data_IF_964391025577
#
_entry.id   IF_964391025577
#
_cell.length_a   1.000
_cell.length_b   1.000
_cell.length_c   1.000
_cell.angle_alpha   90.00
_cell.angle_beta   90.00
_cell.angle_gamma   90.00
#
_symmetry.space_group_name_H-M   'P 1'
#
loop_
_entity.id
_entity.type
_entity.pdbx_description
1 polymer ?
#
# COMPACT_ATOMS: atom_id res chain seq x y z
N UNK A 1 10.97 6.99 -3.47
CA UNK A 1 11.08 6.44 -2.15
C UNK A 1 11.36 4.89 -2.70
N UNK A 2 12.44 3.89 -2.67
CA UNK A 2 12.48 2.88 -2.71
C UNK A 2 12.91 2.07 -1.87
N UNK A 3 12.44 0.77 -1.24
CA UNK A 3 12.58 -0.16 -0.63
C UNK A 3 12.84 -1.73 -1.01
N UNK A 4 13.83 -2.54 -0.33
CA UNK A 4 13.96 -3.82 -0.84
C UNK A 4 13.37 -4.34 0.33
N UNK A 5 12.21 -5.78 0.06
CA UNK A 5 11.36 -6.53 0.58
C UNK A 5 11.88 -7.90 0.46
N UNK A 6 12.12 -8.45 1.50
CA UNK A 6 12.63 -9.92 1.41
C UNK A 6 11.27 -11.13 0.97
N UNK A 7 11.16 -10.91 -0.23
CA UNK A 7 9.80 -11.60 -0.28
C UNK A 7 10.20 -11.34 -2.30
N UNK A 8 9.49 -12.68 -2.88
CA UNK A 8 9.76 -12.93 -4.24
C UNK A 8 8.37 -11.60 -4.89
N UNK A 9 8.76 -11.13 -5.72
CA UNK A 9 8.07 -10.07 -6.22
C UNK A 9 6.43 -10.22 -6.64
N UNK A 10 6.19 -11.76 -6.85
CA UNK A 10 4.83 -12.37 -7.34
C UNK A 10 3.91 -11.73 -6.00
N UNK A 11 4.80 -11.99 -4.43
CA UNK A 11 3.86 -12.27 -3.63
C UNK A 11 3.59 -10.78 -3.19
N UNK A 12 4.95 -10.02 -3.23
CA UNK A 12 4.51 -8.52 -2.91
C UNK A 12 3.55 -7.77 -3.62
N UNK A 13 3.79 -8.44 -5.02
CA UNK A 13 2.30 -7.48 -6.03
C UNK A 13 1.14 -8.05 -5.28
N UNK A 14 1.24 -9.23 -5.02
CA UNK A 14 0.00 -9.87 -4.50
C UNK A 14 -0.75 -9.06 -3.36
N UNK A 15 0.33 -8.88 -2.72
CA UNK A 15 -0.13 -7.79 -1.16
C UNK A 15 -0.58 -6.61 -1.28
N UNK A 16 -0.32 -6.51 -2.59
CA UNK A 16 -0.95 -4.81 -2.92
C UNK A 16 -2.12 -5.27 -4.02
N UNK A 17 -2.37 -5.89 -4.05
CA UNK A 17 -3.54 -5.85 -4.96
C UNK A 17 -4.83 -6.99 -4.97
N UNK A 18 -4.85 -7.81 -3.16
CA UNK A 18 -5.58 -8.49 -2.77
C UNK A 18 -5.76 -7.29 -1.51
N UNK A 19 -7.59 -7.03 -2.10
CA UNK A 19 -7.84 -6.25 -0.91
C UNK A 19 -7.72 -6.65 0.94
N UNK A 20 -8.09 -7.70 0.77
CA UNK A 20 -7.94 -8.39 2.48
C UNK A 20 -6.27 -8.13 2.63
N UNK A 21 -5.81 -8.38 1.99
CA UNK A 21 -4.19 -8.00 2.17
C UNK A 21 -3.49 -6.93 2.41
N UNK A 22 -4.11 -5.73 1.41
CA UNK A 22 -3.57 -4.18 1.71
C UNK A 22 -4.71 -4.19 3.34
N UNK A 23 -5.63 -4.46 3.63
CA UNK A 23 -5.93 -4.01 4.72
C UNK A 23 -5.07 -4.43 6.09
N UNK A 24 -4.61 -5.73 5.66
CA UNK A 24 -3.41 -5.96 7.03
C UNK A 24 -2.46 -4.85 7.02
N UNK A 25 -2.16 -4.38 6.12
CA UNK A 25 -0.69 -3.58 6.24
C UNK A 25 -0.85 -2.03 5.96
N UNK A 26 -1.61 -1.34 5.38
CA UNK A 26 -2.17 0.21 4.43
C UNK A 26 -2.56 0.71 5.73
N UNK A 27 -1.26 1.90 5.99
CA UNK A 27 -1.89 2.58 7.27
C UNK A 27 -0.35 3.02 7.71
N UNK A 28 -0.31 3.97 8.57
CA UNK A 28 0.89 3.86 9.40
C UNK A 28 1.06 2.76 11.13
N UNK A 29 2.16 2.77 11.50
CA UNK A 29 1.77 1.90 12.72
C UNK A 29 1.10 2.77 13.42
N UNK A 30 0.43 1.91 14.29
CA UNK A 30 -0.96 2.33 15.23
C UNK A 30 -2.01 2.48 14.53
N UNK A 31 -1.98 2.54 13.14
CA UNK A 31 -3.21 2.86 12.74
C UNK A 31 -3.93 1.40 12.38
N UNK A 32 -5.57 1.01 12.55
CA UNK A 32 -5.97 0.27 12.03
C UNK A 32 -7.50 0.28 10.85
N UNK A 33 -7.29 -0.71 10.16
CA UNK A 33 -8.57 -0.64 9.02
C UNK A 33 -9.80 -0.60 9.49
N UNK A 34 -10.66 -0.11 9.40
CA UNK A 34 -11.96 -0.06 9.91
C UNK A 34 -13.10 -0.82 9.25
N UNK A 35 -12.93 -0.26 7.43
CA UNK A 35 -13.28 -0.17 6.17
C UNK A 35 -12.88 0.13 4.78
N UNK A 36 -13.06 -0.84 3.91
CA UNK A 36 -12.86 -0.94 2.86
C UNK A 36 -13.54 -1.77 1.49
N UNK A 37 -13.27 -1.28 0.74
CA UNK A 37 -13.75 -1.41 -0.87
C UNK A 37 -13.29 -1.51 -1.55
N UNK A 38 -12.39 -2.00 -2.38
CA UNK A 38 -11.38 -2.18 -3.46
C UNK A 38 -11.70 -3.28 -4.41
N UNK A 39 -11.71 -2.31 -5.54
CA UNK A 39 -11.70 -3.59 -6.81
C UNK A 39 -10.47 -3.22 -7.61
N UNK A 40 -9.89 -3.76 -7.66
CA UNK A 40 -8.40 -3.78 -8.04
C UNK A 40 -7.92 -4.17 -9.16
N UNK A 41 -8.39 -3.57 -10.30
CA UNK A 41 -8.21 -4.00 -11.88
C UNK A 41 -8.23 -2.51 -12.45
N UNK A 42 -7.88 -2.37 -13.70
CA UNK A 42 -7.76 -1.28 -14.33
C UNK A 42 -9.30 -0.64 -14.54
N UNK A 43 -9.34 0.43 -13.92
CA UNK A 43 -10.97 0.87 -14.39
C UNK A 43 -11.39 0.96 -12.97
N UNK A 44 -11.31 0.15 -12.07
CA UNK A 44 -11.65 -0.01 -10.90
C UNK A 44 -11.56 0.89 -10.21
N UNK A 45 -12.23 1.09 -9.12
CA UNK A 45 -12.49 2.35 -7.66
C UNK A 45 -12.32 1.58 -6.28
N UNK A 46 -11.34 2.09 -5.36
CA UNK A 46 -11.27 1.67 -4.58
C UNK A 46 -11.77 3.10 -3.10
N UNK A 47 -12.26 2.59 -2.14
CA UNK A 47 -12.68 3.24 -0.41
C UNK A 47 -12.25 3.02 0.33
N UNK A 48 -11.20 3.55 1.27
CA UNK A 48 -10.16 2.97 2.31
C UNK A 48 -10.58 3.82 3.84
N UNK A 49 -11.21 3.58 4.81
CA UNK A 49 -10.95 3.85 6.12
C UNK A 49 -10.13 3.26 7.32
N UNK A 50 -9.15 4.46 7.63
CA UNK A 50 -7.90 3.66 8.60
C UNK A 50 -8.19 4.77 9.96
N UNK A 51 -8.32 4.19 11.05
CA UNK A 51 -8.48 5.06 12.04
C UNK A 51 -6.96 4.87 12.84
N UNK A 52 -6.94 6.16 13.06
CA UNK A 52 -5.53 6.82 14.00
C UNK A 52 -5.29 6.10 15.80
N UNK A 53 -4.17 6.25 16.33
CA UNK A 53 -4.29 5.74 17.34
C UNK A 53 -5.74 6.34 18.71
N UNK A 54 -5.73 7.47 18.37
CA UNK A 54 -6.11 8.54 18.84
C UNK A 54 -8.02 8.23 18.36
N UNK A 55 -8.38 7.34 17.58
CA UNK A 55 -9.76 7.22 17.06
C UNK A 55 -10.48 8.43 16.30
N UNK A 56 -8.91 9.00 15.35
CA UNK A 56 -9.71 9.49 14.37
C UNK A 56 -9.95 8.80 12.86
N UNK A 57 -10.83 8.82 12.51
CA UNK A 57 -10.84 8.01 11.00
C UNK A 57 -10.56 8.92 10.13
N UNK A 58 -9.73 8.28 8.78
CA UNK A 58 -9.12 8.81 7.71
C UNK A 58 -9.68 8.21 6.79
N UNK A 59 -10.62 8.66 5.82
CA UNK A 59 -10.75 8.25 4.32
C UNK A 59 -10.04 8.63 2.91
N UNK A 60 -9.88 7.98 2.12
CA UNK A 60 -9.25 8.02 0.76
C UNK A 60 -10.09 6.96 0.29
N UNK A 61 -9.76 7.45 -1.54
CA UNK A 61 -10.37 7.04 -2.32
C UNK A 61 -9.54 7.39 -3.74
N UNK A 62 -9.75 6.43 -4.78
CA UNK A 62 -9.28 6.94 -5.80
C UNK A 62 -9.45 5.77 -7.01
N UNK A 63 -9.06 5.29 -8.06
CA UNK A 63 -9.05 4.81 -9.49
C UNK A 63 -8.24 4.08 -9.63
N UNK A 64 -8.02 2.66 -10.02
CA UNK A 64 -6.99 2.00 -10.18
C UNK A 64 -6.50 2.11 -11.75
N UNK A 65 -5.65 2.90 -12.53
CA UNK A 65 -5.22 3.01 -13.54
C UNK A 65 -4.58 1.90 -14.70
N UNK A 66 -3.82 1.53 -13.89
CA UNK A 66 -3.10 0.57 -14.12
C UNK A 66 -3.03 -0.88 -13.53
N UNK A 67 -2.88 -1.99 -13.63
CA UNK A 67 -2.47 -3.13 -12.49
C UNK A 67 -1.78 -3.99 -13.62
N UNK A 68 -0.52 -4.18 -13.79
CA UNK A 68 0.13 -5.01 -14.75
C UNK A 68 1.33 -5.98 -13.74
N UNK A 69 0.66 -7.32 -13.49
CA UNK A 69 1.37 -8.34 -12.58
C UNK A 69 2.14 -8.73 -13.15
N UNK A 70 3.44 -9.06 -12.61
CA UNK A 70 3.71 -8.62 -11.37
C UNK A 70 4.38 -6.93 -10.73
N UNK A 71 4.59 -6.35 -11.71
CA UNK A 71 5.38 -5.46 -12.51
C UNK A 71 5.04 -3.96 -11.92
N UNK A 72 3.65 -3.62 -12.14
CA UNK A 72 3.66 -2.34 -12.22
C UNK A 72 2.27 -1.67 -11.36
N UNK A 73 2.05 -1.29 -10.51
CA UNK A 73 0.27 -0.35 -10.07
C UNK A 73 0.49 0.97 -10.53
N UNK A 74 -0.53 1.32 -10.58
CA UNK A 74 -0.77 2.92 -10.64
C UNK A 74 -1.94 3.68 -10.16
N UNK A 75 -2.17 4.76 -9.58
CA UNK A 75 -3.43 4.62 -9.24
C UNK A 75 -3.99 6.07 -8.43
N UNK A 76 -5.12 6.36 -8.46
CA UNK A 76 -5.07 8.06 -7.72
C UNK A 76 -5.27 8.20 -6.27
N UNK A 77 -5.32 8.99 -6.21
CA UNK A 77 -5.35 8.63 -4.74
C UNK A 77 -5.76 10.27 -4.05
N UNK A 78 -6.65 11.07 -3.22
CA UNK A 78 -7.08 11.29 -2.61
C UNK A 78 -8.08 11.53 -1.06
N UNK A 79 -7.42 12.12 -0.40
CA UNK A 79 -8.15 12.42 1.10
C UNK A 79 -9.76 12.59 0.60
N UNK A 80 -10.67 12.26 1.31
CA UNK A 80 -12.12 13.02 1.93
C UNK A 80 -11.97 13.57 2.94
N UNK A 81 -12.44 15.04 2.58
CA UNK A 81 -12.51 16.18 3.68
C UNK A 81 -13.47 16.23 4.49
N UNK A 82 -13.75 17.34 5.28
CA UNK A 82 -14.25 17.17 6.30
C UNK A 82 -15.37 17.46 6.25
N UNK A 83 -15.70 17.93 4.87
CA UNK A 83 -17.39 18.43 4.40
C UNK A 83 -17.64 17.31 3.41
N UNK A 84 -16.76 16.24 2.99
CA UNK A 84 -17.41 14.66 2.69
C UNK A 84 -16.76 14.88 1.03
N UNK A 85 -15.91 16.73 0.83
CA UNK A 85 -15.64 16.29 -0.67
C UNK A 85 -14.20 15.98 -0.43
N UNK A 86 -13.28 15.96 -1.97
CA UNK A 86 -12.04 15.51 -2.01
C UNK A 86 -10.97 16.56 -1.68
N UNK A 87 -10.27 16.04 -1.26
CA UNK A 87 -9.02 16.66 -1.32
C UNK A 87 -8.04 17.01 -2.72
N UNK A 88 -6.60 17.04 -2.39
CA UNK A 88 -5.98 17.16 -3.77
C UNK A 88 -6.11 15.99 -4.55
N UNK A 89 -6.15 15.67 -5.58
CA UNK A 89 -5.90 14.10 -6.32
C UNK A 89 -4.57 14.12 -6.40
N UNK A 90 -4.17 13.08 -6.33
CA UNK A 90 -2.21 12.79 -6.53
C UNK A 90 -2.32 11.37 -7.35
N UNK A 91 -2.01 11.20 -7.68
CA UNK A 91 -1.13 9.63 -8.61
C UNK A 91 -0.04 9.56 -7.62
N UNK A 92 -0.37 7.85 -7.52
CA UNK A 92 0.41 7.05 -7.46
C UNK A 92 0.86 5.97 -7.90
N UNK A 93 2.29 5.61 -8.39
CA UNK A 93 3.19 4.60 -8.98
C UNK A 93 3.93 3.46 -8.37
N UNK A 94 3.89 2.44 -8.77
CA UNK A 94 4.73 1.65 -7.51
C UNK A 94 5.26 0.45 -8.74
N UNK A 95 6.53 0.59 -8.79
CA UNK A 95 7.27 0.10 -9.23
C UNK A 95 7.44 -1.59 -8.62
N UNK A 96 7.74 -2.77 -8.93
CA UNK A 96 8.48 -3.98 -8.48
C UNK A 96 9.25 -4.63 -9.39
N UNK A 97 10.41 -4.83 -9.01
CA UNK A 97 11.45 -5.63 -9.89
C UNK A 97 12.47 -6.50 -9.09
N UNK A 98 12.32 -7.80 -9.87
CA UNK A 98 12.91 -8.66 -8.98
C UNK A 98 14.37 -8.58 -8.51
N UNK A 99 15.15 -8.64 -7.57
CA UNK A 99 16.66 -8.78 -7.22
C UNK A 99 16.95 -10.06 -6.43
N UNK A 100 16.83 -10.97 -7.48
CA UNK A 100 16.77 -12.36 -6.98
C UNK A 100 15.58 -13.16 -6.10
N UNK A 101 15.49 -13.40 -4.94
CA UNK A 101 14.13 -13.56 -4.44
C UNK A 101 13.70 -12.45 -3.61
N UNK A 102 14.41 -11.02 -3.58
CA UNK A 102 13.61 -10.14 -3.02
C UNK A 102 13.08 -9.63 -4.31
N UNK A 103 12.79 -8.55 -3.66
CA UNK A 103 12.14 -7.14 -4.78
C UNK A 103 12.43 -5.70 -4.20
N UNK A 104 12.89 -4.97 -5.17
CA UNK A 104 13.19 -3.65 -5.01
C UNK A 104 11.73 -2.97 -5.06
N UNK A 105 11.29 -2.27 -4.83
CA UNK A 105 9.76 -1.51 -5.31
C UNK A 105 10.38 -0.17 -4.97
N UNK A 106 9.26 0.47 -6.04
CA UNK A 106 10.06 1.92 -6.36
C UNK A 106 8.73 2.24 -6.06
N UNK A 107 8.55 3.81 -5.37
CA UNK A 107 7.19 4.42 -5.07
C UNK A 107 7.50 5.79 -5.46
N UNK A 108 5.82 6.27 -5.90
CA UNK A 108 6.00 7.65 -6.39
C UNK A 108 4.98 8.28 -5.67
N UNK A 109 4.47 9.25 -4.75
CA UNK A 109 3.40 9.61 -5.28
C UNK A 109 3.53 11.62 -5.33
N UNK A 110 2.86 12.32 -6.43
CA UNK A 110 2.37 13.69 -6.46
C UNK A 110 1.35 13.98 -7.62
N UNK A 111 1.55 14.99 -7.38
CA UNK A 111 1.88 16.44 -6.95
C UNK A 111 1.70 16.49 -5.65
N UNK A 112 2.62 17.26 -5.38
CA UNK A 112 2.47 17.94 -3.63
C UNK A 112 2.27 19.86 -3.64
N UNK A 113 1.09 20.19 -3.29
CA UNK A 113 0.92 21.59 -2.77
C UNK A 113 1.72 21.89 -2.07
N UNK A 114 2.26 21.70 -1.69
CA UNK A 114 3.68 22.05 -0.83
C UNK A 114 4.20 21.01 -0.14
N UNK A 115 5.58 21.35 0.11
CA UNK A 115 6.82 20.71 0.56
C UNK A 115 6.61 19.72 2.10
N UNK A 116 5.92 20.62 3.12
CA UNK A 116 5.71 20.05 4.10
C UNK A 116 4.47 18.69 4.04
N UNK A 117 3.37 19.05 3.20
CA UNK A 117 2.87 17.83 2.95
C UNK A 117 3.35 16.87 2.03
N UNK A 118 4.34 17.26 1.32
CA UNK A 118 4.93 15.93 0.63
C UNK A 118 5.79 15.41 2.01
N UNK A 119 6.48 15.87 2.87
CA UNK A 119 7.23 15.27 3.78
C UNK A 119 5.92 14.28 4.90
N UNK A 120 5.28 14.97 5.27
CA UNK A 120 4.13 14.39 5.76
C UNK A 120 3.93 12.86 5.51
N UNK A 121 3.81 12.66 4.09
CA UNK A 121 2.86 11.59 3.05
C UNK A 121 4.36 11.08 3.60
N UNK A 122 5.42 11.13 3.38
CA UNK A 122 7.03 10.32 3.36
C UNK A 122 6.94 10.15 4.63
N UNK A 123 6.93 9.96 5.26
CA UNK A 123 6.63 9.93 7.07
C UNK A 123 5.72 8.88 7.16
N UNK A 124 4.50 9.47 6.53
CA UNK A 124 3.29 7.81 6.48
C UNK A 124 4.14 6.78 5.76
N UNK A 125 4.21 7.06 4.57
CA UNK A 125 4.74 5.89 3.96
C UNK A 125 5.54 4.99 4.61
N UNK A 126 6.81 5.91 4.72
CA UNK A 126 8.19 5.12 5.50
C UNK A 126 6.98 4.21 6.85
N UNK A 127 6.59 4.69 7.78
CA UNK A 127 5.78 3.50 8.45
C UNK A 127 5.33 2.97 8.26
N UNK A 128 4.12 3.05 7.16
CA UNK A 128 3.75 2.05 6.30
C UNK A 128 4.07 0.79 5.78
N UNK A 129 5.43 1.37 5.07
CA UNK A 129 6.45 0.41 4.76
C UNK A 129 7.41 -0.62 5.21
N UNK A 130 7.72 0.01 6.83
CA UNK A 130 7.60 -0.51 7.73
C UNK A 130 6.47 -1.69 8.41
N UNK A 131 5.70 -1.44 8.27
CA UNK A 131 4.49 -2.41 8.55
C UNK A 131 4.53 -3.72 7.77
N UNK A 132 4.92 -2.87 6.42
CA UNK A 132 4.21 -4.02 5.26
C UNK A 132 5.10 -4.86 5.13
N UNK A 133 6.73 -4.88 5.60
CA UNK A 133 8.20 -5.66 5.77
C UNK A 133 7.22 -6.49 6.96
N UNK A 134 6.94 -6.05 8.03
CA UNK A 134 6.45 -7.09 8.88
C UNK A 134 5.13 -8.10 8.70
N UNK A 135 4.62 -7.45 7.88
CA UNK A 135 3.44 -8.44 7.44
C UNK A 135 3.70 -9.40 6.54
N UNK A 136 4.85 -8.80 5.63
CA UNK A 136 5.67 -9.77 4.59
C UNK A 136 6.29 -11.06 5.06
N UNK A 137 6.79 -10.93 6.36
CA UNK A 137 7.67 -11.75 7.06
C UNK A 137 6.81 -12.75 7.81
N UNK A 138 5.64 -12.34 8.07
CA UNK A 138 4.82 -13.32 8.82
C UNK A 138 4.02 -13.96 7.62
N UNK A 139 3.52 -13.19 6.24
CA UNK A 139 3.06 -14.26 5.57
C UNK A 139 3.87 -15.30 5.19
N UNK A 140 5.14 -14.84 4.50
CA UNK A 140 6.10 -15.50 3.87
C UNK A 140 6.39 -16.45 4.67
N UNK A 141 6.88 -16.70 5.98
CA UNK A 141 7.13 -17.58 7.39
C UNK A 141 6.18 -18.65 7.56
N UNK A 142 4.86 -18.35 7.19
CA UNK A 142 3.64 -19.10 7.01
C UNK A 142 3.45 -20.26 5.97
N UNK A 143 4.45 -19.35 4.71
CA UNK A 143 4.09 -20.26 3.58
C UNK A 143 5.27 -21.47 3.51
N UNK A 144 6.33 -21.59 4.00
CA UNK A 144 7.01 -22.48 3.95
C UNK A 144 7.27 -23.35 5.12
N UNK A 145 5.85 -23.16 5.94
CA UNK A 145 5.51 -24.24 6.54
C UNK A 145 5.58 -25.50 6.05
N UNK A 146 5.23 -25.07 5.00
CA UNK A 146 4.85 -26.22 3.95
C UNK A 146 6.10 -26.59 3.73
N UNK A 147 6.96 -26.22 4.29
CA UNK A 147 8.33 -26.45 3.49
C UNK A 147 9.01 -26.94 4.61
N UNK A 148 8.80 -26.70 4.95
CA UNK A 148 9.83 -26.41 5.39
C UNK A 148 9.61 -27.36 5.64
N UNK A 149 9.66 -27.26 5.43
CA UNK A 149 9.80 -28.40 5.79
C UNK A 149 10.46 -28.79 5.54
N UNK A 150 10.24 -28.47 5.89
CA UNK A 150 10.35 -29.32 5.46
C UNK A 150 10.83 -29.85 5.47
N UNK A 151 11.32 -29.57 5.25
CA UNK A 151 11.87 -30.51 5.04
C UNK A 151 12.32 -31.01 5.11
#
# INVERSE_FOLDING_TARGET
MTRVFDAPRELVFAAWTDPDRVAAWWGPKGFTTVSYDMDIRAGGTYRFCMRSPDGVDYWKQGVYREVLAPERLVFTFAWVIADGGLGQEMLVTVTFAAEGDKTRMTFRQGPFEAIAKRDDHGRGWTSTFERFAEYLATAFSDHPHTTEVDP
#
